data_IF_115522535415
#
_entry.id   IF_115522535415
#
_cell.length_a   1.000
_cell.length_b   1.000
_cell.length_c   1.000
_cell.angle_alpha   90.00
_cell.angle_beta   90.00
_cell.angle_gamma   90.00
#
_symmetry.space_group_name_H-M   'P 1'
#
loop_
_entity.id
_entity.type
_entity.pdbx_description
1 polymer ?
#
# COMPACT_ATOMS: atom_id res chain seq x y z
N UNK A 1 -63.54 133.38 -29.74
CA UNK A 1 -63.82 132.04 -29.77
C UNK A 1 -62.42 131.78 -30.40
N UNK A 2 -61.84 130.74 -29.09
CA UNK A 2 -60.64 130.26 -29.49
C UNK A 2 -59.26 131.06 -29.82
N UNK A 3 -58.43 131.37 -29.00
CA UNK A 3 -56.65 132.09 -29.07
C UNK A 3 -56.19 130.79 -29.44
N UNK A 4 -55.50 130.94 -30.24
CA UNK A 4 -54.59 129.87 -30.89
C UNK A 4 -52.83 129.93 -30.29
N UNK A 5 -53.00 129.48 -28.88
CA UNK A 5 -51.70 129.71 -28.79
C UNK A 5 -50.36 128.35 -29.13
N UNK A 6 -49.63 129.33 -30.06
CA UNK A 6 -48.54 128.21 -30.85
C UNK A 6 -47.77 127.55 -29.56
N UNK A 7 -47.44 126.29 -29.83
CA UNK A 7 -46.52 125.86 -28.68
C UNK A 7 -45.63 125.93 -29.30
N UNK A 8 -44.12 126.60 -29.40
CA UNK A 8 -42.71 126.28 -29.49
C UNK A 8 -42.54 124.97 -29.11
N UNK A 9 -42.37 124.14 -29.81
CA UNK A 9 -41.86 123.11 -28.65
C UNK A 9 -39.93 122.89 -29.47
N UNK A 10 -39.19 123.01 -28.43
CA UNK A 10 -37.72 123.47 -28.22
C UNK A 10 -37.27 121.76 -28.45
N UNK A 11 -36.74 121.78 -29.42
CA UNK A 11 -36.65 120.25 -30.52
C UNK A 11 -34.88 119.94 -29.39
N UNK A 12 -34.57 120.51 -29.24
CA UNK A 12 -33.12 120.40 -28.17
C UNK A 12 -33.61 119.49 -26.60
N UNK A 13 -34.15 119.53 -25.84
CA UNK A 13 -34.28 119.04 -24.78
C UNK A 13 -35.36 117.76 -24.80
N UNK A 14 -35.99 117.78 -26.54
CA UNK A 14 -36.93 116.30 -26.99
C UNK A 14 -35.46 115.64 -27.02
N UNK A 15 -34.68 116.05 -27.59
CA UNK A 15 -33.58 115.38 -28.85
C UNK A 15 -32.67 114.45 -27.12
N UNK A 16 -32.14 115.31 -26.47
CA UNK A 16 -31.52 115.11 -25.00
C UNK A 16 -31.82 113.84 -24.27
N UNK A 17 -33.27 114.35 -23.99
CA UNK A 17 -34.70 112.86 -23.76
C UNK A 17 -34.33 112.17 -24.07
N UNK A 18 -34.42 111.79 -25.56
CA UNK A 18 -34.22 110.57 -26.38
C UNK A 18 -33.28 110.18 -26.33
N UNK A 19 -32.23 110.65 -26.12
CA UNK A 19 -30.41 110.55 -26.36
C UNK A 19 -30.33 109.35 -24.83
N UNK A 20 -30.80 110.04 -23.93
CA UNK A 20 -30.77 109.21 -22.68
C UNK A 20 -31.90 108.25 -22.18
N UNK A 21 -32.78 108.22 -23.31
CA UNK A 21 -33.84 106.52 -23.27
C UNK A 21 -32.65 105.54 -24.06
N UNK A 22 -32.70 105.79 -25.16
CA UNK A 22 -31.64 104.81 -25.70
C UNK A 22 -30.74 104.54 -25.90
N UNK A 23 -29.58 105.29 -24.68
CA UNK A 23 -28.46 104.89 -23.62
C UNK A 23 -28.84 104.06 -22.60
N UNK A 24 -30.04 104.10 -21.71
CA UNK A 24 -30.54 103.65 -20.92
C UNK A 24 -30.68 102.18 -21.06
N UNK A 25 -31.54 102.37 -22.04
CA UNK A 25 -31.92 100.78 -23.26
C UNK A 25 -30.65 100.22 -23.42
N UNK A 26 -29.60 100.40 -24.06
CA UNK A 26 -28.43 99.89 -24.62
C UNK A 26 -27.81 99.43 -23.39
N UNK A 27 -27.50 100.15 -22.52
CA UNK A 27 -27.40 100.37 -21.19
C UNK A 27 -27.55 98.77 -20.49
N UNK A 28 -28.79 99.00 -20.72
CA UNK A 28 -29.66 97.43 -19.70
C UNK A 28 -29.56 96.38 -20.68
N UNK A 29 -29.50 96.47 -22.14
CA UNK A 29 -29.03 95.57 -22.92
C UNK A 29 -28.16 94.81 -23.01
N UNK A 30 -26.63 96.01 -22.91
CA UNK A 30 -25.44 95.42 -22.64
C UNK A 30 -25.70 94.55 -21.10
N UNK A 31 -26.13 94.76 -20.28
CA UNK A 31 -25.82 94.47 -18.83
C UNK A 31 -26.72 92.58 -18.87
N UNK A 32 -27.82 92.68 -19.48
CA UNK A 32 -28.71 91.50 -20.00
C UNK A 32 -27.58 90.63 -20.30
N UNK A 33 -27.25 90.88 -21.39
CA UNK A 33 -26.62 90.23 -22.46
C UNK A 33 -25.24 89.49 -21.75
N UNK A 34 -24.32 90.80 -21.02
CA UNK A 34 -23.20 90.13 -20.21
C UNK A 34 -23.35 89.11 -18.57
N UNK A 35 -25.37 89.25 -18.27
CA UNK A 35 -25.07 88.14 -17.52
C UNK A 35 -25.62 87.09 -17.68
N UNK A 36 -26.30 86.82 -19.36
CA UNK A 36 -26.44 85.69 -19.79
C UNK A 36 -25.19 84.95 -20.14
N UNK A 37 -24.28 85.67 -20.90
CA UNK A 37 -22.84 85.26 -20.79
C UNK A 37 -22.53 84.50 -19.84
N UNK A 38 -22.15 85.22 -18.90
CA UNK A 38 -21.98 85.05 -17.22
C UNK A 38 -22.61 83.71 -17.02
N UNK A 39 -23.84 83.36 -17.27
CA UNK A 39 -24.82 82.49 -16.85
C UNK A 39 -24.39 81.45 -17.41
N UNK A 40 -24.53 81.07 -18.75
CA UNK A 40 -23.88 80.15 -19.35
C UNK A 40 -22.65 79.57 -19.70
N UNK A 41 -21.93 80.91 -19.26
CA UNK A 41 -20.59 80.00 -18.88
C UNK A 41 -20.48 79.10 -17.91
N UNK A 42 -20.98 79.79 -16.64
CA UNK A 42 -21.22 79.21 -15.12
C UNK A 42 -21.97 77.83 -15.52
N UNK A 43 -22.78 77.22 -16.16
CA UNK A 43 -23.77 76.35 -16.41
C UNK A 43 -22.76 75.11 -17.50
N UNK A 44 -22.08 75.95 -18.48
CA UNK A 44 -21.33 74.95 -18.84
C UNK A 44 -19.21 74.69 -17.87
N UNK A 45 -19.26 75.02 -17.35
CA UNK A 45 -18.49 74.92 -16.46
C UNK A 45 -18.97 74.05 -15.37
N UNK A 46 -19.85 74.30 -15.28
CA UNK A 46 -20.68 73.12 -13.63
C UNK A 46 -21.06 71.59 -14.44
N UNK A 47 -21.52 71.89 -16.07
CA UNK A 47 -21.52 70.81 -16.59
C UNK A 47 -20.28 69.99 -17.16
N UNK A 48 -19.75 70.68 -17.52
CA UNK A 48 -18.42 70.14 -17.89
C UNK A 48 -17.38 69.40 -16.72
N UNK A 49 -17.66 70.09 -15.50
CA UNK A 49 -16.66 69.34 -13.97
C UNK A 49 -17.54 68.12 -13.74
N UNK A 50 -19.02 68.22 -14.20
CA UNK A 50 -19.59 66.89 -13.29
C UNK A 50 -19.57 65.70 -14.66
N UNK A 51 -19.24 66.21 -15.81
CA UNK A 51 -18.99 65.17 -16.99
C UNK A 51 -17.75 64.29 -16.67
N UNK A 52 -16.50 65.40 -16.13
CA UNK A 52 -15.26 65.24 -15.36
C UNK A 52 -15.13 64.34 -14.37
N UNK A 53 -16.22 64.25 -13.17
CA UNK A 53 -16.43 63.74 -12.16
C UNK A 53 -16.63 62.32 -12.80
N UNK A 54 -17.73 62.14 -13.26
CA UNK A 54 -18.93 61.00 -13.73
C UNK A 54 -17.68 60.03 -14.36
N UNK A 55 -16.91 60.61 -15.91
CA UNK A 55 -16.03 59.70 -15.98
C UNK A 55 -14.54 59.14 -14.95
N UNK A 56 -14.20 60.04 -14.40
CA UNK A 56 -13.47 59.49 -13.14
C UNK A 56 -13.82 58.30 -12.63
N UNK A 57 -15.30 58.27 -12.15
CA UNK A 57 -15.78 57.72 -11.52
C UNK A 57 -15.98 55.95 -12.05
N UNK A 58 -16.05 56.43 -13.25
CA UNK A 58 -16.85 55.17 -13.96
C UNK A 58 -15.80 54.55 -14.50
N UNK A 59 -14.42 55.38 -14.49
CA UNK A 59 -12.86 54.64 -14.89
C UNK A 59 -12.71 53.81 -13.84
N UNK A 60 -12.72 54.10 -12.88
CA UNK A 60 -12.75 53.86 -11.43
C UNK A 60 -13.42 52.45 -11.07
N UNK A 61 -14.94 52.19 -11.45
CA UNK A 61 -15.18 50.97 -11.37
C UNK A 61 -15.16 50.33 -12.59
N UNK A 62 -14.59 50.05 -13.74
CA UNK A 62 -13.89 49.66 -14.92
C UNK A 62 -12.87 48.83 -14.18
N UNK A 63 -12.04 49.60 -13.79
CA UNK A 63 -10.82 49.00 -13.70
C UNK A 63 -10.85 48.52 -12.09
N UNK A 64 -11.65 48.37 -10.98
CA UNK A 64 -12.16 47.61 -10.07
C UNK A 64 -13.13 46.47 -11.14
N UNK A 65 -14.09 45.72 -11.85
CA UNK A 65 -14.22 45.19 -12.47
C UNK A 65 -13.35 44.51 -12.75
N UNK A 66 -12.20 44.73 -13.92
CA UNK A 66 -11.25 44.25 -14.46
C UNK A 66 -10.34 43.36 -13.40
N UNK A 67 -10.19 43.62 -12.63
CA UNK A 67 -9.54 43.43 -11.15
C UNK A 67 -9.68 42.58 -10.21
N UNK A 68 -11.05 42.06 -10.31
CA UNK A 68 -12.66 41.37 -9.93
C UNK A 68 -12.22 40.01 -10.47
N UNK A 69 -12.54 40.27 -11.85
CA UNK A 69 -12.63 39.67 -13.47
C UNK A 69 -11.43 38.81 -12.83
N UNK A 70 -10.30 39.25 -13.05
CA UNK A 70 -8.97 38.60 -13.01
C UNK A 70 -9.03 37.93 -11.99
N UNK A 71 -8.86 38.57 -10.76
CA UNK A 71 -9.00 37.48 -9.58
C UNK A 71 -9.64 36.38 -9.71
N UNK A 72 -11.24 36.66 -9.70
CA UNK A 72 -12.19 35.52 -10.04
C UNK A 72 -11.72 34.45 -11.36
N UNK A 73 -10.90 34.72 -12.17
CA UNK A 73 -10.53 33.60 -13.09
C UNK A 73 -9.27 33.11 -12.68
N UNK A 74 -8.33 33.62 -11.72
CA UNK A 74 -7.37 33.05 -11.20
C UNK A 74 -8.06 31.78 -10.02
N UNK A 75 -8.81 32.19 -9.48
CA UNK A 75 -9.62 31.42 -8.23
C UNK A 75 -9.96 30.31 -8.74
N UNK A 76 -10.64 30.29 -10.24
CA UNK A 76 -11.23 29.30 -11.05
C UNK A 76 -10.04 28.55 -11.33
N UNK A 77 -9.03 28.86 -11.67
CA UNK A 77 -7.66 28.27 -12.51
C UNK A 77 -7.61 27.32 -11.21
N UNK A 78 -6.95 28.21 -10.19
CA UNK A 78 -6.66 27.32 -8.81
C UNK A 78 -7.16 26.47 -8.98
N UNK A 79 -8.59 26.53 -8.45
CA UNK A 79 -9.48 25.60 -8.04
C UNK A 79 -9.22 24.58 -8.81
N UNK A 80 -9.99 24.35 -10.20
CA UNK A 80 -9.96 23.21 -10.75
C UNK A 80 -8.15 22.40 -11.13
N UNK A 81 -7.19 23.35 -11.00
CA UNK A 81 -6.08 22.44 -10.65
C UNK A 81 -6.09 22.14 -9.01
N UNK A 82 -6.13 22.21 -8.34
CA UNK A 82 -7.07 21.59 -7.19
C UNK A 82 -7.98 20.27 -7.13
N UNK A 83 -9.17 20.36 -7.48
CA UNK A 83 -9.98 19.06 -8.03
C UNK A 83 -8.99 17.95 -9.05
N UNK A 84 -8.56 18.17 -10.09
CA UNK A 84 -7.77 17.82 -10.67
C UNK A 84 -6.54 16.91 -9.74
N UNK A 85 -5.63 17.88 -8.94
CA UNK A 85 -4.85 17.17 -8.02
C UNK A 85 -5.56 15.99 -7.41
N UNK A 86 -6.89 16.59 -6.35
CA UNK A 86 -7.85 15.55 -5.72
C UNK A 86 -7.90 14.22 -6.51
N UNK A 87 -8.45 14.57 -7.61
CA UNK A 87 -9.13 13.21 -8.50
C UNK A 87 -7.73 12.29 -8.90
N UNK A 88 -6.43 12.55 -9.11
CA UNK A 88 -5.20 11.94 -9.38
C UNK A 88 -4.82 11.13 -8.13
N UNK A 89 -4.91 12.06 -6.92
CA UNK A 89 -4.51 11.04 -5.15
C UNK A 89 -5.46 10.22 -5.17
N UNK A 90 -7.39 10.81 -5.50
CA UNK A 90 -7.85 9.52 -5.14
C UNK A 90 -7.45 8.41 -6.14
N UNK A 91 -7.22 8.57 -7.28
CA UNK A 91 -7.21 7.15 -7.95
C UNK A 91 -6.46 6.38 -7.85
N UNK A 92 -4.75 7.07 -7.35
CA UNK A 92 -3.80 6.58 -6.76
C UNK A 92 -4.16 5.97 -5.74
N UNK A 93 -4.78 6.66 -4.61
CA UNK A 93 -5.09 5.55 -3.48
C UNK A 93 -6.14 4.72 -3.82
N UNK A 94 -7.11 4.72 -4.35
CA UNK A 94 -7.92 3.37 -4.71
C UNK A 94 -7.05 2.37 -5.48
N UNK A 95 -5.93 2.54 -6.23
CA UNK A 95 -4.88 1.52 -6.97
C UNK A 95 -3.92 1.22 -5.82
N UNK A 96 -3.56 1.84 -4.78
CA UNK A 96 -2.71 0.81 -4.04
C UNK A 96 -3.32 0.31 -2.96
N UNK A 97 -4.82 0.56 -2.48
CA UNK A 97 -5.93 -0.28 -1.73
C UNK A 97 -6.30 -1.42 -2.39
N UNK A 98 -6.54 -1.39 -3.65
CA UNK A 98 -6.69 -2.46 -4.24
C UNK A 98 -5.32 -3.88 -4.24
N UNK A 99 -4.16 -2.98 -4.38
CA UNK A 99 -3.17 -4.03 -4.57
C UNK A 99 -2.68 -4.23 -3.30
N UNK A 100 -2.95 -4.00 -2.07
CA UNK A 100 -3.09 -4.61 -0.24
C UNK A 100 -3.18 -5.73 -0.29
N UNK A 101 -5.03 -5.12 -0.82
CA UNK A 101 -5.69 -5.95 -0.61
C UNK A 101 -5.78 -7.41 -1.42
N UNK A 102 -5.42 -7.04 -2.73
CA UNK A 102 -4.55 -8.34 -3.39
C UNK A 102 -3.59 -9.00 -3.01
N UNK A 103 -2.72 -8.57 -2.30
CA UNK A 103 -1.45 -9.02 -1.95
C UNK A 103 -2.10 -9.47 -0.19
N UNK A 104 -3.05 -9.34 0.55
CA UNK A 104 -3.61 -9.78 1.45
C UNK A 104 -3.96 -10.85 1.50
N UNK A 105 -5.06 -10.84 0.61
CA UNK A 105 -5.99 -12.59 -0.04
C UNK A 105 -4.59 -13.29 -0.60
N UNK A 106 -3.82 -13.20 -1.23
CA UNK A 106 -2.54 -14.00 -1.64
C UNK A 106 -1.65 -14.53 -0.44
N UNK A 107 -1.70 -13.58 0.41
CA UNK A 107 -1.00 -14.03 1.85
C UNK A 107 -2.03 -14.95 2.73
N UNK A 108 -3.67 -14.54 2.74
CA UNK A 108 -3.64 -15.49 3.50
C UNK A 108 -4.34 -17.01 2.46
N UNK A 109 -4.33 -17.01 1.55
CA UNK A 109 -4.54 -18.37 0.48
C UNK A 109 -3.23 -18.63 0.71
N UNK A 110 -2.13 -18.40 0.84
CA UNK A 110 -1.04 -19.30 1.42
C UNK A 110 -1.10 -19.65 2.92
N UNK A 111 -0.97 -19.30 3.50
CA UNK A 111 -1.11 -19.37 5.20
C UNK A 111 -2.80 -20.64 5.39
N UNK A 112 -3.55 -20.23 4.43
CA UNK A 112 -4.58 -22.00 4.46
C UNK A 112 -3.93 -22.61 4.04
N UNK A 113 -3.33 -22.50 3.01
CA UNK A 113 -2.63 -23.85 2.55
C UNK A 113 -1.64 -24.43 3.27
N UNK A 114 -0.80 -23.56 3.96
CA UNK A 114 0.32 -24.12 4.29
C UNK A 114 -0.12 -25.08 5.95
N UNK A 115 -1.91 -23.95 6.62
CA UNK A 115 -2.39 -24.72 7.69
C UNK A 115 -3.10 -26.33 7.08
N UNK A 116 -3.34 -26.22 5.93
CA UNK A 116 -4.20 -27.61 5.81
C UNK A 116 -2.84 -28.62 5.10
N UNK A 117 -2.01 -28.23 4.63
CA UNK A 117 -0.60 -29.32 4.91
C UNK A 117 -0.02 -29.51 6.18
N UNK A 118 -0.19 -28.44 6.91
CA UNK A 118 0.00 -29.00 8.27
C UNK A 118 -1.34 -30.15 8.82
N UNK A 119 -2.28 -29.78 8.90
CA UNK A 119 -3.18 -30.76 9.19
C UNK A 119 -3.48 -31.86 8.50
N UNK A 120 -3.09 -31.72 7.64
CA UNK A 120 -2.84 -33.20 6.58
C UNK A 120 -1.72 -34.06 7.34
N UNK A 121 -0.59 -33.38 8.01
CA UNK A 121 0.67 -34.29 8.63
C UNK A 121 -0.01 -34.81 9.71
N UNK A 122 -0.94 -33.92 10.51
CA UNK A 122 -1.09 -34.64 11.65
C UNK A 122 -2.24 -35.28 11.24
N UNK A 123 -3.01 -35.62 10.55
CA UNK A 123 -3.93 -36.68 9.97
C UNK A 123 -3.20 -37.86 9.79
N UNK A 124 -1.88 -37.60 9.03
CA UNK A 124 -1.09 -38.67 8.54
C UNK A 124 -0.46 -39.61 9.29
N UNK A 125 0.05 -38.46 10.32
CA UNK A 125 0.95 -39.00 11.67
C UNK A 125 -0.05 -39.47 12.49
N UNK A 126 -1.19 -38.75 12.11
CA UNK A 126 -2.69 -39.63 13.29
C UNK A 126 -2.46 -41.70 13.12
N UNK A 127 -2.85 -41.11 11.26
CA UNK A 127 -2.79 -42.75 10.77
C UNK A 127 -2.04 -43.94 10.63
N UNK A 128 -0.18 -43.37 10.68
CA UNK A 128 0.39 -43.45 10.98
C UNK A 128 0.68 -44.44 12.37
N UNK A 129 0.42 -43.51 13.16
CA UNK A 129 0.12 -43.93 14.76
C UNK A 129 -1.09 -44.51 15.15
N UNK A 130 -1.87 -44.43 14.34
CA UNK A 130 -3.13 -45.77 14.81
C UNK A 130 -2.72 -47.08 14.46
N UNK A 131 -1.91 -47.28 15.33
CA UNK A 131 -1.93 -49.12 15.72
C UNK A 131 -3.47 -49.55 16.19
N UNK A 132 -3.71 -50.41 15.86
CA UNK A 132 -4.59 -50.97 16.40
C UNK A 132 -4.73 -51.96 17.29
N UNK A 133 -5.29 -52.19 18.34
CA UNK A 133 -4.79 -52.81 19.66
C UNK A 133 -3.81 -54.28 19.60
N UNK A 134 -4.81 -54.64 18.20
CA UNK A 134 -4.73 -56.10 17.77
C UNK A 134 -2.77 -56.14 17.03
N UNK A 135 -1.78 -54.96 17.02
CA UNK A 135 -0.59 -55.14 16.73
C UNK A 135 0.60 -54.58 18.36
N UNK A 136 0.00 -53.84 19.16
CA UNK A 136 0.63 -53.70 20.66
C UNK A 136 0.73 -54.76 21.42
N UNK A 137 -0.40 -55.76 21.42
CA UNK A 137 -0.37 -57.30 22.11
C UNK A 137 0.16 -57.81 21.94
N UNK A 138 1.03 -58.18 20.11
CA UNK A 138 1.98 -59.19 19.93
C UNK A 138 3.60 -58.54 20.43
N UNK A 139 3.47 -57.19 20.65
CA UNK A 139 4.84 -56.45 21.24
C UNK A 139 5.28 -56.28 22.60
N UNK A 140 3.77 -56.01 23.09
CA UNK A 140 3.78 -56.10 24.51
C UNK A 140 4.10 -57.39 25.32
N UNK A 141 3.74 -58.53 24.46
CA UNK A 141 3.99 -60.00 25.10
C UNK A 141 4.96 -60.61 24.51
N UNK A 142 5.83 -59.92 23.84
CA UNK A 142 7.02 -60.35 23.49
C UNK A 142 8.16 -60.09 24.55
N UNK A 143 8.05 -61.54 25.84
CA UNK A 143 8.60 -61.26 27.97
C UNK A 143 9.72 -60.81 27.36
N UNK A 144 10.05 -59.34 28.28
CA UNK A 144 10.51 -60.41 29.89
C UNK A 144 9.22 -59.56 31.00
N UNK A 145 8.88 -60.28 31.91
CA UNK A 145 8.50 -60.03 33.04
C UNK A 145 7.82 -58.61 33.60
N UNK A 146 6.19 -58.77 33.34
CA UNK A 146 5.27 -57.61 33.65
C UNK A 146 5.29 -56.59 35.00
N UNK A 147 6.33 -57.53 36.40
CA UNK A 147 6.58 -57.03 37.11
C UNK A 147 7.65 -56.15 37.44
N UNK A 148 8.67 -56.54 36.31
CA UNK A 148 10.30 -55.62 36.40
C UNK A 148 9.91 -54.32 36.60
N UNK A 149 10.79 -53.98 38.06
CA UNK A 149 10.67 -52.22 38.02
C UNK A 149 11.71 -51.55 36.52
N UNK A 150 12.06 -52.26 35.89
CA UNK A 150 12.81 -51.71 34.87
C UNK A 150 11.51 -51.81 33.74
N UNK A 151 10.57 -52.58 33.07
CA UNK A 151 9.63 -52.22 32.09
C UNK A 151 8.44 -50.99 32.71
N UNK A 152 8.48 -51.07 34.34
CA UNK A 152 7.43 -49.67 34.65
C UNK A 152 8.38 -48.49 34.73
N UNK A 153 9.87 -48.20 34.64
CA UNK A 153 10.57 -47.51 34.77
C UNK A 153 10.48 -46.71 33.24
N UNK A 154 10.57 -47.52 32.43
CA UNK A 154 10.88 -47.45 31.13
C UNK A 154 9.24 -46.48 30.29
N UNK A 155 7.98 -47.35 30.35
CA UNK A 155 6.85 -47.10 30.53
C UNK A 155 6.52 -45.35 31.15
N UNK A 156 7.02 -45.37 32.90
CA UNK A 156 6.77 -44.10 33.00
C UNK A 156 7.94 -42.79 32.48
N UNK A 157 8.76 -43.39 31.96
CA UNK A 157 10.13 -42.61 31.37
C UNK A 157 9.27 -41.97 29.72
N UNK A 158 8.51 -43.17 29.17
CA UNK A 158 7.82 -42.75 27.61
C UNK A 158 6.56 -41.87 28.02
N UNK A 159 5.93 -42.28 29.43
CA UNK A 159 4.88 -41.44 29.49
C UNK A 159 5.03 -39.84 29.87
N UNK A 160 6.03 -39.68 31.07
CA UNK A 160 6.82 -38.47 31.07
C UNK A 160 7.38 -38.13 29.74
N UNK A 161 7.95 -38.33 29.21
CA UNK A 161 8.21 -37.99 27.61
C UNK A 161 7.22 -37.09 26.91
N UNK A 162 6.22 -38.44 26.70
CA UNK A 162 4.77 -37.34 26.05
C UNK A 162 4.16 -36.87 26.78
N UNK A 163 4.34 -36.17 27.99
CA UNK A 163 3.92 -34.86 28.76
C UNK A 163 4.40 -33.92 28.63
N UNK A 164 5.95 -34.27 28.88
CA UNK A 164 7.17 -32.78 28.41
C UNK A 164 6.63 -32.67 26.60
N UNK A 165 6.53 -33.33 26.27
CA UNK A 165 6.08 -33.22 24.32
C UNK A 165 4.82 -32.50 24.11
N UNK A 166 3.90 -32.56 25.16
CA UNK A 166 2.72 -31.69 24.89
C UNK A 166 3.04 -30.51 25.41
N UNK A 167 3.95 -29.71 26.12
CA UNK A 167 4.11 -28.57 26.23
C UNK A 167 5.06 -27.56 25.26
N UNK A 168 5.46 -28.81 24.18
CA UNK A 168 6.50 -28.28 22.98
C UNK A 168 5.57 -27.68 22.11
N UNK A 169 6.80 -26.99 20.75
CA UNK A 169 5.69 -26.84 19.52
C UNK A 169 5.41 -28.23 18.83
N UNK A 170 4.14 -28.12 18.47
CA UNK A 170 4.38 -29.54 17.32
C UNK A 170 5.41 -30.16 16.28
N UNK A 171 5.82 -29.16 15.99
CA UNK A 171 7.29 -29.58 15.28
C UNK A 171 8.10 -30.21 15.94
N UNK A 172 8.55 -30.08 17.11
CA UNK A 172 9.55 -30.71 17.66
C UNK A 172 9.07 -32.21 18.44
N UNK A 173 7.98 -32.41 18.51
CA UNK A 173 7.09 -33.70 18.72
C UNK A 173 7.28 -34.09 17.32
N UNK A 174 6.80 -33.91 16.20
CA UNK A 174 6.55 -34.38 14.74
C UNK A 174 8.44 -34.72 14.47
N UNK A 175 9.38 -33.77 14.79
CA UNK A 175 10.93 -33.98 14.68
C UNK A 175 11.31 -35.31 15.66
N UNK A 176 10.65 -35.53 16.76
CA UNK A 176 10.91 -36.64 17.26
C UNK A 176 10.25 -37.95 17.37
N UNK A 177 9.20 -37.98 16.92
CA UNK A 177 8.65 -38.98 16.42
C UNK A 177 9.13 -40.03 14.72
N UNK A 178 9.21 -38.98 14.29
CA UNK A 178 9.86 -39.37 12.92
C UNK A 178 11.48 -39.99 13.12
N UNK A 179 11.97 -39.06 13.99
CA UNK A 179 13.73 -39.93 14.50
C UNK A 179 13.44 -41.30 15.44
N UNK A 180 12.46 -42.01 15.57
CA UNK A 180 12.25 -43.19 16.24
C UNK A 180 12.08 -44.30 15.32
N UNK A 181 12.25 -45.15 15.59
CA UNK A 181 13.02 -46.34 15.11
C UNK A 181 11.80 -47.36 14.22
N UNK A 182 10.22 -47.09 14.17
CA UNK A 182 9.72 -47.35 13.25
C UNK A 182 9.73 -47.03 11.76
N UNK A 183 9.22 -45.59 11.86
CA UNK A 183 9.70 -44.95 10.49
C UNK A 183 11.10 -44.96 9.87
N UNK A 184 11.81 -44.72 10.54
CA UNK A 184 13.61 -44.67 10.03
C UNK A 184 13.65 -46.13 9.32
N UNK A 185 13.10 -47.02 9.80
CA UNK A 185 13.43 -48.92 9.11
C UNK A 185 12.57 -48.61 8.01
N UNK A 186 11.47 -48.03 7.78
CA UNK A 186 10.50 -48.04 6.34
C UNK A 186 10.88 -46.79 5.03
N UNK A 187 11.18 -45.89 5.80
CA UNK A 187 11.63 -44.83 5.02
C UNK A 187 12.99 -43.50 5.27
N UNK A 188 13.54 -43.02 4.31
CA UNK A 188 14.71 -42.23 4.93
C UNK A 188 14.01 -40.87 5.24
N UNK A 189 14.55 -40.27 5.78
CA UNK A 189 14.37 -38.78 6.55
C UNK A 189 14.90 -37.41 6.28
N UNK A 190 15.02 -36.57 5.17
CA UNK A 190 15.78 -36.07 4.46
C UNK A 190 15.75 -34.79 5.62
N UNK A 191 16.27 -33.61 6.08
CA UNK A 191 16.39 -32.24 6.74
C UNK A 191 16.46 -31.44 5.28
N UNK A 192 16.00 -30.34 5.58
CA UNK A 192 16.04 -29.57 4.78
C UNK A 192 16.08 -28.43 5.51
N UNK A 193 17.45 -27.76 6.03
CA UNK A 193 17.07 -26.10 6.17
C UNK A 193 17.59 -25.37 5.67
N UNK A 194 17.05 -24.12 5.68
CA UNK A 194 17.18 -22.45 5.01
C UNK A 194 18.09 -22.09 6.40
N UNK A 195 19.13 -21.17 6.19
CA UNK A 195 19.99 -20.54 7.11
C UNK A 195 19.16 -19.29 6.95
N UNK A 196 19.96 -18.24 8.06
CA UNK A 196 19.45 -16.70 8.08
C UNK A 196 20.18 -16.62 6.79
N UNK A 197 21.64 -16.90 6.73
CA UNK A 197 22.22 -16.44 5.64
C UNK A 197 21.79 -16.86 4.07
N UNK A 198 20.70 -17.41 4.24
CA UNK A 198 20.11 -18.14 2.72
C UNK A 198 20.57 -19.10 1.70
N UNK A 199 21.37 -20.22 2.76
CA UNK A 199 22.22 -21.13 2.26
C UNK A 199 20.96 -22.42 2.67
N UNK A 200 20.73 -23.15 1.98
CA UNK A 200 20.17 -24.30 1.63
C UNK A 200 21.45 -25.25 2.66
N UNK A 201 20.70 -26.05 3.79
CA UNK A 201 21.50 -27.62 4.23
C UNK A 201 20.75 -28.40 4.16
N UNK A 202 21.05 -29.26 3.25
CA UNK A 202 19.96 -30.75 3.18
C UNK A 202 21.50 -32.49 3.81
N UNK A 203 20.19 -32.85 4.89
CA UNK A 203 21.46 -33.60 5.21
C UNK A 203 20.51 -34.61 5.23
N UNK A 204 21.14 -35.63 4.69
CA UNK A 204 20.67 -37.29 4.15
C UNK A 204 21.30 -38.44 5.33
N UNK A 205 20.69 -38.89 6.45
CA UNK A 205 21.76 -39.60 6.99
C UNK A 205 22.71 -38.79 7.31
N UNK A 206 24.14 -39.51 7.36
CA UNK A 206 24.91 -39.07 7.79
C UNK A 206 26.12 -37.78 7.04
N UNK A 207 25.24 -37.69 5.49
CA UNK A 207 25.67 -36.87 4.55
C UNK A 207 25.15 -35.42 4.78
N UNK A 208 25.80 -34.01 4.67
CA UNK A 208 25.34 -32.89 4.90
C UNK A 208 25.61 -32.02 3.47
N UNK A 209 24.88 -31.74 2.77
CA UNK A 209 25.27 -30.97 1.78
C UNK A 209 24.55 -29.25 1.57
N UNK A 210 25.64 -28.34 1.69
CA UNK A 210 25.16 -26.70 1.45
C UNK A 210 24.90 -25.97 -0.10
N UNK A 211 23.56 -25.74 -0.61
CA UNK A 211 23.77 -24.97 -1.37
C UNK A 211 23.42 -23.82 -1.41
N UNK A 212 22.94 -22.61 -2.33
CA UNK A 212 22.25 -21.53 -2.41
C UNK A 212 20.89 -22.05 -4.05
N UNK A 213 20.41 -20.90 -3.63
CA UNK A 213 18.87 -20.82 -4.85
C UNK A 213 18.42 -19.65 -4.44
N UNK A 214 18.21 -18.78 -5.51
CA UNK A 214 17.45 -17.79 -5.59
C UNK A 214 16.05 -17.76 -6.22
N UNK A 215 15.82 -18.93 -7.08
CA UNK A 215 14.78 -19.03 -8.01
C UNK A 215 14.75 -20.97 -7.45
N UNK A 216 12.72 -20.77 -7.52
CA UNK A 216 12.64 -22.19 -7.67
C UNK A 216 12.85 -23.32 -9.30
N UNK A 217 13.29 -22.86 -9.87
CA UNK A 217 14.22 -23.86 -10.76
C UNK A 217 15.47 -23.60 -10.15
N UNK A 218 16.16 -22.81 -10.19
CA UNK A 218 17.57 -23.22 -9.60
C UNK A 218 17.43 -24.30 -8.55
N UNK A 219 16.77 -23.62 -7.20
CA UNK A 219 16.80 -24.69 -6.50
C UNK A 219 16.67 -26.27 -6.50
N UNK A 220 15.81 -26.36 -7.80
CA UNK A 220 14.97 -28.20 -8.27
C UNK A 220 16.88 -28.43 -8.84
N UNK A 221 17.21 -27.73 -9.92
CA UNK A 221 18.64 -28.35 -10.46
C UNK A 221 19.79 -28.40 -9.34
N UNK A 222 19.72 -27.75 -8.26
CA UNK A 222 20.39 -28.44 -7.66
C UNK A 222 20.42 -29.11 -6.54
N UNK A 223 18.98 -29.17 -5.44
CA UNK A 223 18.59 -30.13 -4.90
C UNK A 223 18.27 -31.63 -5.46
N UNK A 224 18.44 -31.75 -6.68
CA UNK A 224 18.12 -32.98 -7.81
C UNK A 224 19.57 -33.14 -8.04
N UNK A 225 20.73 -32.69 -8.19
CA UNK A 225 22.19 -32.43 -8.61
C UNK A 225 22.52 -33.28 -7.62
N UNK A 226 22.33 -32.74 -6.01
CA UNK A 226 22.50 -33.64 -4.93
C UNK A 226 21.87 -34.59 -4.65
N UNK A 227 20.84 -35.02 -5.22
CA UNK A 227 19.68 -36.05 -5.09
C UNK A 227 20.63 -37.33 -5.88
N UNK A 228 21.07 -36.81 -6.89
CA UNK A 228 22.08 -38.06 -7.67
C UNK A 228 23.27 -38.45 -7.65
N UNK A 229 24.00 -37.60 -6.46
CA UNK A 229 24.85 -38.20 -5.62
C UNK A 229 25.05 -39.20 -4.37
N UNK A 230 23.50 -39.31 -4.14
CA UNK A 230 23.12 -39.95 -2.55
C UNK A 230 23.07 -41.79 -3.49
N UNK A 231 23.21 -42.57 -2.08
CA UNK A 231 22.82 -44.13 -2.62
C UNK A 231 21.33 -44.04 -2.70
N UNK A 232 21.13 -44.79 -3.41
CA UNK A 232 19.57 -45.42 -3.88
C UNK A 232 18.67 -45.75 -2.31
N UNK A 233 17.53 -44.85 -2.11
CA UNK A 233 17.05 -44.29 -0.98
C UNK A 233 15.70 -45.77 -0.59
N UNK A 234 14.89 -45.97 0.18
CA UNK A 234 14.17 -46.55 0.51
C UNK A 234 12.54 -46.16 -0.15
N UNK A 235 11.89 -47.18 0.20
CA UNK A 235 10.61 -46.76 -0.67
C UNK A 235 9.65 -45.86 -0.57
N UNK A 236 10.39 -45.19 0.73
CA UNK A 236 9.48 -43.96 0.86
C UNK A 236 10.57 -42.74 1.61
N UNK A 237 10.45 -41.16 1.30
CA UNK A 237 11.32 -40.52 1.56
C UNK A 237 10.90 -39.39 1.59
N UNK A 238 10.77 -38.72 2.85
CA UNK A 238 10.01 -37.92 3.79
C UNK A 238 11.49 -36.59 3.95
N UNK A 239 10.72 -36.07 3.11
CA UNK A 239 11.30 -34.48 3.46
C UNK A 239 11.66 -33.38 4.24
N UNK A 240 11.63 -33.00 5.39
CA UNK A 240 11.16 -32.18 6.19
C UNK A 240 12.53 -30.51 5.97
N UNK A 241 11.09 -29.55 6.03
CA UNK A 241 11.89 -27.93 5.03
C UNK A 241 11.24 -27.52 6.90
N UNK A 242 12.57 -26.79 7.12
CA UNK A 242 12.76 -25.78 8.36
C UNK A 242 13.46 -24.32 8.04
N UNK A 243 13.17 -23.55 7.93
CA UNK A 243 13.70 -22.16 8.05
C UNK A 243 14.02 -21.19 8.90
N UNK A 244 15.46 -20.25 8.89
CA UNK A 244 15.61 -19.32 10.30
C UNK A 244 14.94 -18.22 9.11
N UNK A 245 15.70 -17.08 10.21
CA UNK A 245 15.20 -15.56 9.48
C UNK A 245 15.28 -15.23 8.40
N UNK A 246 15.40 -16.60 7.45
CA UNK A 246 15.38 -16.16 5.38
C UNK A 246 14.61 -15.13 5.26
N UNK A 247 15.22 -14.17 4.37
CA UNK A 247 14.92 -13.75 3.09
C UNK A 247 13.42 -14.39 2.18
N UNK A 248 12.49 -13.71 2.15
CA UNK A 248 11.59 -14.05 1.80
C UNK A 248 11.41 -14.59 0.53
N UNK A 249 12.04 -14.03 -0.88
CA UNK A 249 12.51 -14.75 -2.11
C UNK A 249 13.06 -16.04 -2.17
N UNK A 250 14.22 -15.84 -1.05
CA UNK A 250 14.80 -17.36 -0.68
C UNK A 250 13.98 -18.63 -0.43
N UNK A 251 12.74 -18.09 0.55
CA UNK A 251 12.33 -19.15 1.30
C UNK A 251 10.84 -19.98 0.52
N UNK A 252 10.95 -18.45 -0.79
CA UNK A 252 9.17 -19.07 -1.67
C UNK A 252 10.52 -19.95 -2.74
N UNK A 253 11.35 -20.10 -2.85
CA UNK A 253 12.35 -20.90 -3.77
C UNK A 253 12.04 -22.17 -3.82
N UNK A 254 12.57 -22.17 -2.52
CA UNK A 254 12.42 -23.97 -1.91
C UNK A 254 10.51 -24.34 -1.47
N UNK A 255 9.77 -23.44 -1.08
CA UNK A 255 8.41 -23.51 -0.76
C UNK A 255 7.54 -24.15 -2.67
N UNK A 256 8.34 -23.49 -3.23
CA UNK A 256 8.00 -23.78 -4.88
C UNK A 256 8.78 -24.91 -5.14
N UNK A 257 9.49 -24.83 -5.23
CA UNK A 257 11.03 -25.74 -5.89
C UNK A 257 10.23 -27.24 -5.16
N UNK A 258 10.25 -27.51 -4.05
CA UNK A 258 10.07 -28.57 -3.47
C UNK A 258 8.48 -30.00 -3.79
N UNK A 259 7.85 -29.32 -4.32
CA UNK A 259 7.04 -30.29 -4.90
C UNK A 259 7.59 -30.38 -6.40
N UNK A 260 8.11 -29.70 -6.91
CA UNK A 260 8.93 -29.93 -8.52
C UNK A 260 10.00 -30.72 -8.80
N UNK A 261 10.80 -30.80 -7.35
CA UNK A 261 11.47 -31.79 -7.35
C UNK A 261 11.05 -33.17 -6.72
N UNK A 262 10.13 -32.98 -6.12
CA UNK A 262 9.91 -34.38 -5.34
C UNK A 262 9.34 -34.97 -6.60
N UNK A 263 8.37 -34.85 -7.55
CA UNK A 263 7.87 -35.06 -8.92
C UNK A 263 8.95 -35.43 -9.74
N UNK A 264 9.89 -34.85 -9.92
CA UNK A 264 11.21 -34.71 -10.83
C UNK A 264 11.73 -36.31 -10.15
N UNK A 265 11.89 -36.21 -8.84
CA UNK A 265 12.46 -37.51 -8.33
C UNK A 265 11.85 -38.60 -8.55
N UNK A 266 10.49 -38.63 -8.36
CA UNK A 266 9.41 -39.61 -8.20
C UNK A 266 9.59 -40.54 -9.88
N UNK A 267 9.69 -39.03 -10.56
CA UNK A 267 9.48 -39.67 -12.42
C UNK A 267 11.28 -40.37 -12.65
N UNK A 268 12.21 -40.16 -11.90
CA UNK A 268 13.42 -40.57 -12.36
C UNK A 268 13.50 -42.03 -11.50
N UNK A 269 12.68 -42.25 -10.48
CA UNK A 269 12.93 -43.49 -9.90
C UNK A 269 11.73 -44.55 -10.02
N UNK A 270 11.23 -44.31 -11.50
CA UNK A 270 9.73 -44.56 -12.18
C UNK A 270 8.94 -45.13 -11.35
N UNK A 271 8.60 -44.26 -10.10
CA UNK A 271 7.39 -44.40 -9.07
C UNK A 271 7.96 -45.12 -8.03
N UNK A 272 9.27 -46.27 -8.29
CA UNK A 272 9.52 -47.23 -7.26
C UNK A 272 9.77 -46.81 -5.82
N UNK A 273 10.18 -45.19 -5.42
CA UNK A 273 10.30 -44.23 -4.78
C UNK A 273 8.85 -43.33 -4.54
N UNK A 274 8.31 -43.32 -3.47
CA UNK A 274 7.67 -42.06 -3.27
C UNK A 274 8.31 -41.17 -2.44
N UNK A 275 8.50 -39.90 -2.73
CA UNK A 275 9.08 -38.73 -2.63
C UNK A 275 8.23 -37.72 -1.44
N UNK A 276 7.85 -37.66 -0.09
CA UNK A 276 7.18 -36.60 0.13
C UNK A 276 7.56 -35.33 0.69
N UNK A 277 6.91 -34.58 1.44
CA UNK A 277 7.61 -33.36 1.86
C UNK A 277 6.95 -32.33 2.81
N UNK A 278 7.28 -32.12 4.13
CA UNK A 278 6.53 -31.41 4.71
C UNK A 278 7.34 -29.82 5.02
N UNK A 279 6.55 -29.04 5.24
CA UNK A 279 7.23 -27.41 5.43
C UNK A 279 7.04 -27.73 6.60
N UNK A 280 7.90 -27.50 7.78
CA UNK A 280 7.85 -27.45 9.44
C UNK A 280 8.00 -25.93 10.02
N UNK A 281 8.57 -25.16 9.33
CA UNK A 281 8.08 -23.81 9.16
C UNK A 281 9.31 -22.88 10.28
N UNK A 282 9.52 -22.23 10.66
CA UNK A 282 10.22 -21.17 11.27
C UNK A 282 10.87 -21.75 12.46
N UNK A 283 12.08 -22.13 12.72
CA UNK A 283 12.99 -22.58 13.21
C UNK A 283 14.32 -21.83 13.77
N UNK A 284 14.49 -21.26 14.82
CA UNK A 284 15.62 -20.46 15.05
C UNK A 284 16.81 -21.21 15.07
N UNK A 285 18.12 -20.60 14.22
CA UNK A 285 19.00 -21.28 14.27
C UNK A 285 19.89 -21.79 15.61
N UNK A 286 19.49 -22.69 16.16
CA UNK A 286 20.24 -23.17 17.54
C UNK A 286 22.06 -22.65 17.69
N UNK A 287 22.36 -22.01 18.08
CA UNK A 287 23.89 -22.27 18.28
C UNK A 287 24.70 -22.61 17.98
N UNK A 288 25.41 -23.59 17.33
CA UNK A 288 26.16 -24.75 17.20
C UNK A 288 27.24 -25.00 18.09
N UNK A 289 26.45 -25.98 19.04
CA UNK A 289 27.62 -26.15 20.21
C UNK A 289 28.87 -26.31 19.90
N UNK A 290 30.22 -25.46 20.11
CA UNK A 290 31.46 -25.34 19.87
C UNK A 290 31.63 -26.92 20.48
N UNK A 291 32.06 -27.64 19.92
CA UNK A 291 32.41 -28.90 19.97
C UNK A 291 33.79 -28.66 20.77
N UNK A 292 33.77 -28.96 22.16
CA UNK A 292 34.84 -28.62 23.05
C UNK A 292 35.70 -29.92 22.42
N UNK A 293 36.79 -29.76 22.32
CA UNK A 293 38.25 -30.19 22.07
C UNK A 293 38.46 -30.43 23.02
N UNK A 294 38.70 -31.69 23.57
CA UNK A 294 39.97 -32.22 24.57
C UNK A 294 40.43 -33.37 23.81
#
# INVERSE_FOLDING_TARGET
>A
MISRRRLTFQLTPLLDLLLIVIFAQFMDTQETTARIEQRSQQEVTQAEQAAKALRKEQRIAQNEIAELKRSSQQTVLDAMQAEQNALKMQAQARDKEQLAEKQNRELNEQLEQTREQRDLVGEMVQQLFQLPDALLDPLLNAKPDPESEQTKAEIERIKKQLQELAGGKAIDVVKHFLTYDELTKRSDIWELYLTENGIFRLKIGDQSTEFRADSPQEFVDRFYSVYKTVPQPKSLVIILFSYGDARAAVRFAATQGLPLVAERMRTDSSGRTRYEYAVMGFTPESPAVKAESN
#
